data_IF_699483471297
#
_entry.id   IF_699483471297
#
_cell.length_a   1.000
_cell.length_b   1.000
_cell.length_c   1.000
_cell.angle_alpha   90.00
_cell.angle_beta   90.00
_cell.angle_gamma   90.00
#
_symmetry.space_group_name_H-M   'P 1'
#
loop_
_entity.id
_entity.type
_entity.pdbx_description
1 polymer ?
#
# COMPACT_ATOMS: atom_id res chain seq x y z
N UNK A 1 21.17 21.13 11.34
CA UNK A 1 19.21 21.46 11.21
C UNK A 1 18.87 20.88 11.88
N UNK A 2 17.84 21.37 13.37
CA UNK A 2 17.01 20.73 14.60
C UNK A 2 16.26 19.89 13.69
N UNK A 3 15.00 20.48 12.42
CA UNK A 3 13.85 20.19 11.81
C UNK A 3 14.07 18.91 11.18
N UNK A 4 15.08 18.38 10.58
CA UNK A 4 14.77 17.20 10.18
C UNK A 4 14.94 15.74 11.19
N UNK A 5 15.73 16.24 12.73
CA UNK A 5 15.75 15.19 13.42
C UNK A 5 14.17 15.50 14.18
N UNK A 6 13.40 16.44 14.30
CA UNK A 6 12.49 16.97 15.00
C UNK A 6 11.38 15.97 14.05
N UNK A 7 11.45 16.41 13.03
CA UNK A 7 10.71 15.28 12.13
C UNK A 7 10.89 13.62 12.38
N UNK A 8 11.96 13.59 12.24
CA UNK A 8 11.97 11.72 12.24
C UNK A 8 11.94 11.38 14.07
N UNK A 9 12.12 12.22 14.67
CA UNK A 9 11.49 11.77 15.97
C UNK A 9 9.50 11.75 16.28
N UNK A 10 8.95 12.66 15.48
CA UNK A 10 8.18 12.86 15.28
C UNK A 10 7.22 11.43 14.28
N UNK A 11 7.58 11.35 13.40
CA UNK A 11 7.39 10.04 12.75
C UNK A 11 7.73 8.59 13.37
N UNK A 12 8.44 8.55 14.54
CA UNK A 12 8.63 7.10 14.70
C UNK A 12 7.52 7.10 16.22
N UNK A 13 7.62 8.67 16.72
CA UNK A 13 6.08 8.68 17.68
C UNK A 13 4.41 8.02 16.50
N UNK A 14 4.67 7.96 15.26
CA UNK A 14 3.73 7.66 14.39
C UNK A 14 2.77 8.63 13.99
N UNK A 15 2.96 10.12 14.19
CA UNK A 15 2.21 11.42 13.46
C UNK A 15 2.35 11.09 12.34
N UNK A 16 1.45 11.68 11.42
CA UNK A 16 1.25 11.36 9.95
C UNK A 16 1.95 13.00 9.38
N UNK A 17 2.37 12.78 7.83
CA UNK A 17 2.73 13.98 7.44
C UNK A 17 2.19 15.48 7.83
N UNK A 18 1.03 15.72 8.11
CA UNK A 18 0.05 16.65 8.33
C UNK A 18 0.40 17.07 9.26
N UNK A 19 0.14 16.22 10.30
CA UNK A 19 0.64 16.91 11.71
C UNK A 19 1.54 17.27 12.04
N UNK A 20 2.59 16.57 12.17
CA UNK A 20 4.07 17.15 11.58
C UNK A 20 4.51 18.45 11.36
N UNK A 21 3.86 18.67 9.84
CA UNK A 21 3.49 20.08 9.24
C UNK A 21 2.88 20.83 9.82
N UNK A 22 1.71 20.74 10.51
CA UNK A 22 1.56 21.74 11.34
C UNK A 22 1.81 21.87 12.73
N UNK A 23 2.22 21.37 13.12
CA UNK A 23 3.19 21.02 14.32
C UNK A 23 4.81 22.48 14.37
N UNK A 24 5.17 21.97 13.20
CA UNK A 24 6.69 22.48 13.24
C UNK A 24 6.58 23.53 12.38
N UNK A 25 5.46 24.10 11.40
CA UNK A 25 5.05 25.30 10.81
C UNK A 25 5.37 24.95 9.78
N UNK A 26 5.63 23.21 8.85
CA UNK A 26 6.27 23.47 7.48
C UNK A 26 5.39 22.93 6.50
N UNK A 27 6.00 23.26 5.10
CA UNK A 27 4.65 22.35 4.42
C UNK A 27 4.57 20.91 4.14
N UNK A 28 3.67 20.14 4.46
CA UNK A 28 3.60 18.89 4.29
C UNK A 28 4.55 18.17 2.97
N UNK A 29 5.02 18.80 2.40
CA UNK A 29 5.74 17.85 1.00
C UNK A 29 7.06 18.00 1.67
N UNK A 30 7.75 19.33 2.84
CA UNK A 30 9.27 18.87 3.80
C UNK A 30 8.95 17.73 4.13
N UNK A 31 8.05 17.44 4.79
CA UNK A 31 8.04 16.40 5.82
C UNK A 31 8.24 15.13 5.02
N UNK A 32 7.09 14.65 4.01
CA UNK A 32 7.27 13.44 3.00
C UNK A 32 8.14 13.65 2.26
N UNK A 33 9.23 14.94 1.85
CA UNK A 33 10.90 14.39 1.46
C UNK A 33 12.33 14.00 2.36
N UNK A 34 11.46 14.63 3.36
CA UNK A 34 12.37 14.07 4.73
C UNK A 34 12.13 12.54 5.28
N UNK A 35 10.76 12.29 5.50
CA UNK A 35 10.68 10.65 5.51
C UNK A 35 11.53 9.75 4.67
N UNK A 36 10.79 10.19 2.98
CA UNK A 36 11.37 9.79 1.63
C UNK A 36 13.13 9.67 1.83
N UNK A 37 13.98 10.80 2.37
CA UNK A 37 15.43 10.36 2.41
C UNK A 37 15.73 9.64 3.46
N UNK A 38 15.18 9.44 4.55
CA UNK A 38 15.12 8.58 5.64
C UNK A 38 15.19 7.34 5.59
N UNK A 39 14.07 6.95 4.15
CA UNK A 39 13.55 5.22 4.14
C UNK A 39 12.88 5.00 5.05
N UNK A 40 11.95 5.85 5.63
CA UNK A 40 10.46 5.70 6.86
C UNK A 40 9.50 5.39 5.86
N UNK A 41 8.66 4.26 6.15
CA UNK A 41 7.08 3.91 5.81
C UNK A 41 6.26 5.20 5.68
N UNK A 42 5.49 5.07 4.56
CA UNK A 42 5.04 6.60 4.29
C UNK A 42 3.59 6.41 5.30
N UNK A 43 3.34 7.91 5.55
CA UNK A 43 2.52 8.23 7.11
C UNK A 43 0.84 7.56 6.40
N UNK A 44 0.64 7.14 5.01
CA UNK A 44 -0.67 6.85 4.45
C UNK A 44 -1.15 5.17 4.68
N UNK A 45 -2.00 5.17 5.54
CA UNK A 45 -2.21 3.77 6.09
C UNK A 45 -2.40 2.86 4.84
N UNK A 46 -2.86 3.14 3.60
CA UNK A 46 -3.26 1.99 2.58
C UNK A 46 -1.38 1.64 2.10
N UNK A 47 -0.63 3.03 1.55
CA UNK A 47 0.43 2.98 1.37
C UNK A 47 1.66 2.68 2.11
N UNK A 48 1.22 2.05 3.41
CA UNK A 48 1.93 1.45 4.46
C UNK A 48 2.06 0.17 4.50
N UNK A 49 0.38 0.00 4.48
CA UNK A 49 0.09 -1.77 4.22
C UNK A 49 1.00 -2.31 3.06
N UNK A 50 0.85 -1.36 1.58
CA UNK A 50 1.42 -1.98 0.43
C UNK A 50 2.90 -2.11 0.58
N UNK A 51 3.58 -1.45 1.13
CA UNK A 51 4.93 -0.82 1.50
C UNK A 51 5.62 -2.05 2.33
N UNK A 52 4.03 -2.52 2.94
CA UNK A 52 4.96 -4.09 3.80
C UNK A 52 4.25 -5.66 3.09
N UNK A 53 4.22 -5.33 2.33
CA UNK A 53 3.75 -6.13 1.37
C UNK A 53 2.39 -6.90 1.51
N UNK A 54 1.19 -6.44 2.59
CA UNK A 54 0.39 -7.14 3.35
C UNK A 54 -0.52 -7.33 2.00
N UNK A 55 -1.71 -8.61 1.57
CA UNK A 55 -2.59 -8.63 1.49
C UNK A 55 -3.74 -7.93 1.10
N UNK A 56 -3.93 -6.59 0.72
CA UNK A 56 -4.86 -5.72 1.12
C UNK A 56 -6.02 -5.88 0.09
N UNK A 57 -6.10 -7.00 -1.07
CA UNK A 57 -7.00 -6.54 -1.62
C UNK A 57 -6.74 -5.96 -3.12
N UNK A 58 -6.08 -4.83 -2.85
CA UNK A 58 -5.84 -3.19 -3.87
C UNK A 58 -4.61 -3.66 -4.40
N UNK A 59 -4.90 -3.88 -5.79
CA UNK A 59 -3.04 -3.42 -6.50
C UNK A 59 -2.83 -1.99 -6.29
N UNK A 60 -2.03 -1.60 -6.07
CA UNK A 60 -0.60 -0.35 -5.93
C UNK A 60 -1.28 0.44 -7.16
N UNK A 61 -1.06 0.19 -8.62
CA UNK A 61 -1.52 0.55 -9.49
C UNK A 61 -2.49 0.81 -9.94
N UNK A 62 -3.86 -0.09 -9.26
CA UNK A 62 -4.84 -0.47 -10.33
C UNK A 62 -5.69 0.97 -11.41
N UNK A 63 -5.22 0.87 -12.71
CA UNK A 63 -6.30 1.60 -13.33
C UNK A 63 -7.34 1.13 -14.15
N UNK A 64 -8.89 1.37 -13.11
CA UNK A 64 -9.81 0.98 -13.77
C UNK A 64 -9.83 0.92 -15.18
N UNK A 65 -9.69 1.73 -15.86
CA UNK A 65 -9.78 1.98 -17.38
C UNK A 65 -9.04 1.46 -18.12
N UNK A 66 -7.42 1.06 -17.44
CA UNK A 66 -6.55 0.27 -18.46
C UNK A 66 -7.20 -1.31 -17.55
N UNK A 67 -7.65 -2.28 -18.18
CA UNK A 67 -8.02 -3.61 -17.73
C UNK A 67 -6.76 -4.25 -17.84
N UNK A 68 -6.10 -4.55 -16.58
CA UNK A 68 -4.77 -5.22 -16.05
C UNK A 68 -4.39 -6.60 -17.22
N UNK A 69 -5.75 -7.40 -17.50
CA UNK A 69 -5.98 -8.45 -18.15
C UNK A 69 -6.60 -8.15 -19.66
N UNK A 70 -6.36 -9.00 -20.53
CA UNK A 70 -7.06 -9.02 -21.59
C UNK A 70 -8.26 -9.60 -21.49
N UNK A 71 -9.66 -9.72 -22.33
CA UNK A 71 -10.90 -10.97 -22.20
C UNK A 71 -10.45 -12.21 -21.86
N UNK A 72 -9.65 -12.41 -22.79
CA UNK A 72 -8.98 -13.67 -22.90
C UNK A 72 -8.30 -14.44 -22.00
N UNK A 73 -7.31 -13.20 -21.49
CA UNK A 73 -7.14 -13.56 -20.22
C UNK A 73 -8.01 -13.65 -18.65
N UNK A 74 -8.77 -13.31 -18.39
CA UNK A 74 -9.48 -12.49 -17.39
C UNK A 74 -10.62 -14.03 -17.69
N UNK A 75 -11.20 -14.66 -18.66
CA UNK A 75 -11.99 -15.92 -19.37
C UNK A 75 -11.04 -16.79 -18.89
N UNK A 76 -9.57 -17.23 -19.16
CA UNK A 76 -8.76 -18.39 -18.81
C UNK A 76 -8.35 -18.31 -17.66
N UNK A 77 -8.19 -16.86 -16.22
CA UNK A 77 -8.12 -16.84 -14.78
C UNK A 77 -9.37 -18.16 -14.56
N UNK A 78 -10.59 -17.31 -14.71
CA UNK A 78 -11.77 -17.68 -14.01
C UNK A 78 -12.16 -19.42 -14.67
N UNK A 79 -11.50 -19.83 -16.03
CA UNK A 79 -12.02 -21.11 -16.01
C UNK A 79 -10.63 -21.93 -14.87
N UNK A 80 -9.72 -21.45 -14.52
CA UNK A 80 -8.55 -21.75 -14.10
C UNK A 80 -9.10 -21.94 -12.33
N UNK A 81 -10.03 -20.64 -12.29
CA UNK A 81 -10.35 -20.93 -10.55
C UNK A 81 -11.75 -21.82 -10.35
N UNK A 82 -12.69 -21.79 -11.38
CA UNK A 82 -13.54 -22.47 -10.99
C UNK A 82 -13.30 -24.55 -10.83
N UNK A 83 -12.36 -24.60 -12.17
CA UNK A 83 -11.47 -25.73 -11.69
C UNK A 83 -11.02 -25.54 -10.38
N UNK A 84 -10.43 -25.08 -9.68
CA UNK A 84 -9.71 -25.45 -8.27
C UNK A 84 -10.44 -25.31 -7.33
N UNK A 85 -11.65 -24.29 -7.37
CA UNK A 85 -12.94 -24.57 -6.54
C UNK A 85 -13.28 -25.96 -6.48
N UNK A 86 -13.64 -26.19 -7.91
CA UNK A 86 -14.22 -27.93 -8.04
C UNK A 86 -13.57 -29.31 -7.16
N UNK A 87 -11.64 -29.03 -7.59
CA UNK A 87 -10.89 -29.72 -6.92
C UNK A 87 -10.87 -29.94 -5.32
N UNK A 88 -11.09 -28.74 -4.44
CA UNK A 88 -11.46 -28.44 -3.29
C UNK A 88 -12.81 -29.19 -2.69
N UNK A 89 -13.69 -28.66 -3.55
CA UNK A 89 -14.53 -29.28 -2.91
C UNK A 89 -14.99 -30.64 -3.35
N UNK A 90 -14.16 -31.52 -3.75
CA UNK A 90 -13.84 -33.48 -4.38
C UNK A 90 -12.91 -33.64 -2.90
N UNK A 91 -11.75 -33.02 -2.66
CA UNK A 91 -11.18 -33.16 -1.41
C UNK A 91 -11.43 -32.97 -0.59
N UNK A 92 -12.69 -32.24 0.28
CA UNK A 92 -13.82 -32.18 1.05
C UNK A 92 -14.87 -33.21 1.43
N UNK A 93 -14.86 -34.01 0.20
CA UNK A 93 -16.13 -34.87 -0.21
C UNK A 93 -15.21 -36.54 0.20
N UNK A 94 -14.26 -36.79 0.08
CA UNK A 94 -13.35 -37.91 0.27
C UNK A 94 -13.08 -38.29 2.07
#
# INVERSE_FOLDING_TARGET
>A
MKVRADIANLIREGHTDEHIAHRLGCHRNTVSRVRHALRLPPSDPIKRLLAEELPIGRVRDYRPERMPTSPAQAAENRARLLAALRGDAENEAA
#
